data_IF_793487022477
#
_entry.id   IF_793487022477
#
_cell.length_a   1.000
_cell.length_b   1.000
_cell.length_c   1.000
_cell.angle_alpha   90.00
_cell.angle_beta   90.00
_cell.angle_gamma   90.00
#
_symmetry.space_group_name_H-M   'P 1'
#
loop_
_entity.id
_entity.type
_entity.pdbx_description
1 polymer ?
#
# COMPACT_ATOMS: atom_id res chain seq x y z
N UNK A 1 8.85 -15.70 -1.56
CA UNK A 1 7.52 -14.79 -1.44
C UNK A 1 7.96 -13.80 -0.79
N UNK A 2 8.19 -12.47 -2.00
CA UNK A 2 8.70 -11.10 -1.48
C UNK A 2 7.07 -10.38 -1.04
N UNK A 3 7.35 -9.75 0.29
CA UNK A 3 6.63 -8.70 1.34
C UNK A 3 6.65 -7.53 1.16
N UNK A 4 5.45 -6.58 0.79
CA UNK A 4 5.89 -5.28 0.73
C UNK A 4 4.55 -4.68 2.38
N UNK A 5 5.43 -4.31 2.95
CA UNK A 5 4.71 -3.69 4.12
C UNK A 5 4.33 -2.28 3.85
N UNK A 6 3.41 -1.33 3.91
CA UNK A 6 2.91 -0.31 3.99
C UNK A 6 2.29 -0.07 5.09
N UNK A 7 2.88 0.69 6.37
CA UNK A 7 2.24 1.21 7.35
C UNK A 7 2.08 3.31 7.44
N UNK A 8 0.82 3.53 7.74
CA UNK A 8 0.90 4.74 8.06
C UNK A 8 -0.49 5.08 8.70
N UNK A 9 -0.79 6.32 9.21
CA UNK A 9 -1.81 7.19 9.99
C UNK A 9 -2.64 7.70 8.67
N UNK A 10 -3.79 7.49 8.98
CA UNK A 10 -4.73 8.30 7.74
C UNK A 10 -5.07 10.18 8.27
N UNK A 11 -4.73 11.10 7.34
CA UNK A 11 -4.74 11.96 7.77
C UNK A 11 -6.41 12.34 8.03
N UNK A 12 -6.74 12.81 9.72
CA UNK A 12 -8.03 12.75 9.93
C UNK A 12 -9.05 13.61 9.00
N UNK A 13 -8.58 14.67 8.53
CA UNK A 13 -8.93 15.50 7.52
C UNK A 13 -9.46 14.96 6.51
N UNK A 14 -8.61 14.06 6.09
CA UNK A 14 -9.23 12.76 4.62
C UNK A 14 -9.41 11.64 4.56
N UNK A 15 -9.89 11.61 6.04
CA UNK A 15 -10.47 9.72 6.54
C UNK A 15 -11.37 9.66 4.94
N UNK A 16 -12.67 10.66 5.43
CA UNK A 16 -13.73 10.18 3.94
C UNK A 16 -13.37 10.29 2.36
N UNK A 17 -12.45 10.61 2.29
CA UNK A 17 -11.65 10.61 1.00
C UNK A 17 -10.72 9.35 0.57
N UNK A 18 -9.83 8.93 1.85
CA UNK A 18 -9.07 7.76 1.91
C UNK A 18 -10.11 6.51 1.92
N UNK A 19 -11.09 6.47 2.55
CA UNK A 19 -12.23 5.24 2.09
C UNK A 19 -12.93 5.01 1.35
N UNK A 20 -13.14 6.41 0.02
CA UNK A 20 -13.55 6.26 -0.98
C UNK A 20 -12.63 5.97 -2.08
N UNK A 21 -11.38 6.30 -2.45
CA UNK A 21 -10.47 6.23 -3.16
C UNK A 21 -9.82 4.47 -2.98
N UNK A 22 -9.53 4.34 -1.43
CA UNK A 22 -8.73 2.44 -1.41
C UNK A 22 -9.12 1.33 -2.23
N UNK A 23 -10.73 0.85 -2.20
CA UNK A 23 -11.48 0.40 -2.63
C UNK A 23 -10.59 0.02 -4.40
N UNK A 24 -10.92 1.55 -4.73
CA UNK A 24 -10.28 1.80 -6.01
C UNK A 24 -9.19 1.07 -6.48
N UNK A 25 -8.49 1.44 -5.14
CA UNK A 25 -6.38 1.01 -5.47
C UNK A 25 -6.20 -0.09 -5.34
N UNK A 26 -6.93 -0.78 -4.49
CA UNK A 26 -6.85 -2.43 -4.38
C UNK A 26 -7.12 -2.96 -5.40
N UNK A 27 -8.51 -2.73 -6.26
CA UNK A 27 -8.90 -3.46 -7.59
C UNK A 27 -8.03 -2.87 -8.60
N UNK A 28 -6.94 -1.75 -8.56
CA UNK A 28 -6.22 -1.20 -9.22
C UNK A 28 -4.77 -2.23 -9.70
N UNK A 29 -4.70 -2.66 -8.07
CA UNK A 29 -3.20 -3.06 -8.17
C UNK A 29 -3.22 -4.43 -7.90
N UNK A 30 -4.90 -5.33 -7.90
CA UNK A 30 -4.64 -7.20 -7.78
C UNK A 30 -4.50 -7.48 -8.82
N UNK A 31 -4.22 -6.83 -9.85
CA UNK A 31 -3.94 -7.85 -11.09
C UNK A 31 -2.22 -7.91 -10.88
N UNK A 32 -1.52 -7.12 -10.57
CA UNK A 32 -0.27 -7.31 -10.37
C UNK A 32 0.79 -7.77 -9.63
N UNK A 33 0.11 -8.50 -7.98
CA UNK A 33 0.30 -9.04 -7.02
C UNK A 33 -0.22 -10.45 -7.04
N UNK A 34 0.09 -11.04 -6.19
CA UNK A 34 -0.55 -12.31 -5.35
C UNK A 34 -1.83 -12.03 -4.04
N UNK A 35 -1.44 -11.15 -3.40
CA UNK A 35 -2.30 -10.89 -2.36
C UNK A 35 -1.94 -9.49 -2.13
N UNK A 36 -3.26 -8.82 -1.86
CA UNK A 36 -3.61 -7.73 -1.29
C UNK A 36 -4.53 -7.47 -0.33
N UNK A 37 -3.90 -7.46 0.94
CA UNK A 37 -4.51 -6.95 2.60
C UNK A 37 -4.51 -5.60 2.65
N UNK A 38 -5.62 -4.94 3.30
CA UNK A 38 -5.85 -3.89 3.70
C UNK A 38 -6.38 -3.68 5.06
N UNK A 39 -5.71 -3.32 6.06
CA UNK A 39 -6.22 -3.75 7.85
C UNK A 39 -6.27 -2.03 7.92
N UNK A 40 -6.97 -1.74 8.75
CA UNK A 40 -7.28 -0.43 9.24
C UNK A 40 -7.47 -0.42 10.66
N UNK A 41 -6.79 0.11 11.41
CA UNK A 41 -7.15 -0.09 13.10
C UNK A 41 -8.20 1.09 13.73
N UNK A 42 -8.50 0.84 15.16
CA UNK A 42 -9.42 2.37 15.44
C UNK A 42 -8.81 3.64 15.73
N UNK A 43 -7.37 3.32 15.71
CA UNK A 43 -6.67 4.51 15.92
C UNK A 43 -6.14 5.14 14.62
N UNK A 44 -6.93 4.60 13.40
CA UNK A 44 -6.52 5.42 11.82
C UNK A 44 -5.24 4.80 11.16
N UNK A 45 -4.86 4.00 12.22
CA UNK A 45 -3.73 3.57 11.46
C UNK A 45 -3.65 2.17 10.47
N UNK A 46 -3.08 2.78 9.18
CA UNK A 46 -3.39 1.50 8.19
C UNK A 46 -1.92 0.36 7.83
N UNK A 47 -2.38 -0.32 8.01
CA UNK A 47 -1.64 -1.43 7.40
C UNK A 47 -2.17 -2.58 5.90
N UNK A 48 -0.77 -2.04 4.41
CA UNK A 48 -1.69 -2.85 3.21
C UNK A 48 0.00 -3.52 3.54
N UNK A 49 -0.81 -4.95 3.35
CA UNK A 49 0.31 -6.02 2.69
C UNK A 49 -0.36 -6.58 1.46
N UNK A 50 1.20 -6.83 0.67
CA UNK A 50 0.89 -6.75 -0.68
C UNK A 50 2.35 -7.77 -0.71
N UNK A 51 1.49 -9.23 -1.13
CA UNK A 51 2.82 -10.39 -1.39
C UNK A 51 2.98 -10.44 -2.96
N UNK A 52 4.06 -11.14 -3.30
CA UNK A 52 4.43 -11.21 -4.50
C UNK A 52 5.46 -13.09 -4.44
N UNK A 53 5.05 -13.72 -5.59
CA UNK A 53 5.60 -15.20 -5.29
C UNK A 53 7.08 -15.21 -5.53
N UNK A 54 7.50 -14.23 -6.56
CA UNK A 54 8.44 -14.11 -7.02
C UNK A 54 9.24 -13.15 -6.96
N UNK A 55 10.75 -12.74 -6.66
CA UNK A 55 11.34 -11.39 -6.93
C UNK A 55 10.92 -10.81 -7.82
N UNK A 56 10.98 -11.20 -8.87
CA UNK A 56 10.91 -10.53 -10.49
C UNK A 56 9.68 -9.81 -10.37
N UNK A 57 8.67 -10.15 -9.63
CA UNK A 57 7.37 -10.02 -10.02
C UNK A 57 7.02 -8.93 -8.84
N UNK A 58 8.04 -8.43 -7.91
CA UNK A 58 8.30 -7.52 -6.96
C UNK A 58 8.75 -6.31 -8.06
N UNK A 59 10.11 -6.58 -8.32
CA UNK A 59 11.01 -5.86 -8.87
C UNK A 59 10.16 -4.71 -10.15
N UNK A 60 8.96 -5.75 -11.07
CA UNK A 60 8.79 -5.52 -12.27
C UNK A 60 7.72 -4.50 -12.19
N UNK A 61 7.01 -5.19 -11.26
CA UNK A 61 5.34 -4.34 -10.80
C UNK A 61 5.12 -3.53 -9.99
N UNK A 62 6.14 -3.85 -8.72
CA UNK A 62 5.94 -2.80 -7.63
C UNK A 62 6.65 -1.28 -7.73
N UNK A 63 6.80 -1.08 -8.68
CA UNK A 63 7.35 0.15 -9.14
C UNK A 63 6.48 0.56 -10.53
N UNK A 64 5.39 0.28 -11.31
CA UNK A 64 4.92 0.30 -12.42
C UNK A 64 3.84 1.74 -11.69
N UNK A 65 2.97 2.18 -12.87
CA UNK A 65 1.83 3.36 -12.58
C UNK A 65 1.22 2.91 -12.02
N UNK A 66 0.57 1.61 -11.47
CA UNK A 66 -0.75 1.61 -10.26
C UNK A 66 -0.09 1.28 -9.18
N UNK A 67 0.96 0.93 -9.08
CA UNK A 67 1.53 0.90 -7.14
C UNK A 67 2.19 1.94 -7.07
N UNK A 68 2.69 3.10 -8.40
CA UNK A 68 2.89 4.62 -8.04
C UNK A 68 1.59 5.57 -7.74
N UNK A 69 0.21 5.02 -8.15
CA UNK A 69 -1.04 5.67 -8.02
C UNK A 69 -1.35 5.16 -6.47
N UNK A 70 -0.85 3.49 -6.21
CA UNK A 70 -0.95 3.63 -4.66
C UNK A 70 -0.43 4.35 -3.37
N UNK A 71 1.05 4.20 -3.93
CA UNK A 71 1.93 5.23 -3.22
C UNK A 71 1.60 6.55 -3.08
N UNK A 72 1.87 7.12 -3.88
CA UNK A 72 1.68 8.51 -4.39
C UNK A 72 -0.15 8.82 -3.58
N UNK A 73 -1.09 8.51 -3.54
CA UNK A 73 -2.28 8.07 -3.01
C UNK A 73 -2.00 8.22 -1.28
N UNK A 74 -1.17 6.91 -1.10
CA UNK A 74 -1.25 7.47 0.44
C UNK A 74 -0.39 7.91 1.18
N UNK A 75 0.56 8.49 0.58
CA UNK A 75 1.44 10.03 0.72
C UNK A 75 0.94 11.39 0.67
N UNK A 76 -0.39 11.55 -0.12
CA UNK A 76 -1.33 11.91 -0.21
C UNK A 76 -2.02 12.30 0.90
N UNK A 77 -2.52 10.98 1.43
CA UNK A 77 -3.84 11.10 2.49
C UNK A 77 -3.48 10.73 4.20
N UNK A 78 -2.43 10.69 4.09
CA UNK A 78 -2.04 9.83 5.10
C UNK A 78 -0.45 9.93 5.45
N UNK A 79 0.14 10.13 6.71
CA UNK A 79 0.87 10.45 7.70
C UNK A 79 1.44 9.32 8.29
N UNK A 80 3.04 9.76 8.66
CA UNK A 80 3.72 8.86 9.29
C UNK A 80 3.97 7.21 8.30
N UNK A 81 4.46 7.77 6.86
CA UNK A 81 4.16 6.77 6.19
C UNK A 81 5.96 5.90 6.09
N UNK A 82 5.64 4.56 6.40
CA UNK A 82 6.72 3.46 6.41
C UNK A 82 6.45 2.32 5.39
N UNK A 83 7.60 2.18 4.59
CA UNK A 83 7.56 1.11 3.86
C UNK A 83 8.55 0.00 4.12
N UNK A 84 8.37 -0.90 3.88
CA UNK A 84 8.80 -2.50 4.14
C UNK A 84 8.93 -2.82 3.24
N UNK A 85 9.94 -3.49 2.58
CA UNK A 85 9.92 -4.50 1.77
C UNK A 85 11.19 -5.74 2.46
N UNK A 86 10.49 -6.66 2.29
CA UNK A 86 10.38 -8.53 3.18
C UNK A 86 11.30 -7.99 4.71
N UNK A 87 10.48 -6.78 5.50
CA UNK A 87 10.92 -6.39 7.06
C UNK A 87 11.79 -5.31 6.83
N UNK A 88 13.02 -5.22 5.38
CA UNK A 88 13.63 -4.30 5.60
C UNK A 88 12.81 -2.74 5.11
N UNK A 89 13.38 -1.37 5.73
CA UNK A 89 12.69 -0.17 5.73
C UNK A 89 13.20 0.33 3.88
N UNK A 90 12.63 0.44 2.96
CA UNK A 90 12.66 1.12 1.52
C UNK A 90 12.72 2.62 1.94
N UNK A 91 14.30 3.13 1.55
CA UNK A 91 14.64 4.32 2.31
C UNK A 91 14.04 5.28 0.86
#
# INVERSE_FOLDING_TARGET
MESVLITANIDVNKRSEFYQVMESLKNLVKGYCNDFETIISDKNRIYIQIIFDKKEDLENNFNNKEFNMLKGTVRSLCKNIVIKINGVIDK
#
